data_IF_335879456069
#
_entry.id   IF_335879456069
#
_cell.length_a   1.000
_cell.length_b   1.000
_cell.length_c   1.000
_cell.angle_alpha   90.00
_cell.angle_beta   90.00
_cell.angle_gamma   90.00
#
_symmetry.space_group_name_H-M   'P 1'
#
loop_
_entity.id
_entity.type
_entity.pdbx_description
1 polymer ?
#
# COMPACT_ATOMS: atom_id res chain seq x y z
N UNK A 1 -14.59 12.20 -14.23
CA UNK A 1 -15.97 12.88 -12.95
C UNK A 1 -16.14 11.12 -12.55
N UNK A 2 -15.73 11.09 -10.95
CA UNK A 2 -16.34 9.88 -10.56
C UNK A 2 -17.95 10.47 -10.51
N UNK A 3 -18.92 9.29 -11.07
CA UNK A 3 -20.08 9.26 -10.63
C UNK A 3 -20.74 9.42 -9.11
N UNK A 4 -20.66 10.08 -8.30
CA UNK A 4 -20.60 9.18 -6.89
C UNK A 4 -22.20 9.44 -6.72
N UNK A 5 -22.49 8.15 -6.26
CA UNK A 5 -23.74 7.69 -5.12
C UNK A 5 -24.10 8.27 -4.47
N UNK A 6 -25.52 9.48 -4.22
CA UNK A 6 -25.15 10.45 -3.20
C UNK A 6 -25.81 9.24 -1.80
N UNK A 7 -25.85 8.17 -1.78
CA UNK A 7 -26.35 7.21 -1.28
C UNK A 7 -25.38 6.46 -0.14
N UNK A 8 -24.10 6.81 -0.41
CA UNK A 8 -22.86 5.24 -0.22
C UNK A 8 -22.95 5.85 1.70
N UNK A 9 -23.55 5.09 2.47
CA UNK A 9 -22.98 4.90 3.99
C UNK A 9 -21.96 3.85 4.00
N UNK A 10 -21.36 4.47 5.17
CA UNK A 10 -19.89 3.20 5.35
C UNK A 10 -19.95 2.92 7.07
N UNK A 11 -20.05 1.68 7.45
CA UNK A 11 -20.21 1.39 8.96
C UNK A 11 -18.31 0.90 8.92
N UNK A 12 -18.64 1.08 10.37
CA UNK A 12 -17.20 0.81 10.87
C UNK A 12 -16.83 -0.78 10.93
N UNK A 13 -18.02 -1.69 11.26
CA UNK A 13 -17.40 -3.04 11.07
C UNK A 13 -17.81 -3.44 9.62
N UNK A 14 -18.25 -2.55 8.43
CA UNK A 14 -17.57 -2.84 7.10
C UNK A 14 -15.84 -2.45 6.79
N UNK A 15 -15.72 -1.31 7.26
CA UNK A 15 -14.50 -1.23 7.03
C UNK A 15 -13.54 -2.33 7.59
N UNK A 16 -13.71 -2.70 9.10
CA UNK A 16 -12.90 -3.71 9.52
C UNK A 16 -13.25 -5.32 8.73
N UNK A 17 -14.02 -5.55 7.85
CA UNK A 17 -14.11 -6.43 7.22
C UNK A 17 -13.45 -6.38 6.03
N UNK A 18 -13.30 -5.25 5.41
CA UNK A 18 -13.08 -4.88 4.36
C UNK A 18 -11.48 -5.20 4.36
N UNK A 19 -10.90 -4.62 5.49
CA UNK A 19 -9.88 -4.28 5.81
C UNK A 19 -8.69 -6.26 6.30
N UNK A 20 -9.73 -6.47 6.80
CA UNK A 20 -9.98 -8.01 6.51
C UNK A 20 -9.54 -9.04 5.97
N UNK A 21 -10.65 -8.73 4.49
CA UNK A 21 -10.39 -9.66 3.33
C UNK A 21 -8.85 -9.38 2.55
N UNK A 22 -8.41 -7.77 2.41
CA UNK A 22 -7.55 -7.42 2.20
C UNK A 22 -6.12 -8.34 2.81
N UNK A 23 -5.89 -8.14 4.09
CA UNK A 23 -5.42 -9.33 4.86
C UNK A 23 -4.86 -10.62 4.40
N UNK A 24 -6.18 -10.97 4.69
CA UNK A 24 -6.67 -12.42 4.20
C UNK A 24 -6.28 -12.70 2.46
N UNK A 25 -6.31 -11.84 1.55
CA UNK A 25 -5.70 -11.96 0.21
C UNK A 25 -4.49 -11.81 0.14
N UNK A 26 -3.56 -11.25 1.00
CA UNK A 26 -2.45 -11.56 1.01
C UNK A 26 -1.75 -12.78 1.35
N UNK A 27 -2.63 -13.16 2.25
CA UNK A 27 -2.17 -14.42 3.20
C UNK A 27 -2.29 -15.76 1.60
N UNK A 28 -3.48 -15.66 1.09
CA UNK A 28 -4.18 -16.44 0.18
C UNK A 28 -4.45 -15.88 -0.76
N UNK A 29 -3.36 -15.76 -1.94
CA UNK A 29 -3.59 -14.66 -2.98
C UNK A 29 -3.95 -15.12 -4.29
N UNK A 30 -5.17 -14.97 -4.34
CA UNK A 30 -5.87 -15.86 -6.09
C UNK A 30 -5.40 -14.26 -7.18
N UNK A 31 -5.25 -15.13 -8.40
CA UNK A 31 -5.14 -14.59 -9.86
C UNK A 31 -5.81 -13.33 -10.18
N UNK A 32 -7.40 -13.34 -9.61
CA UNK A 32 -7.87 -12.24 -9.50
C UNK A 32 -8.74 -12.00 -8.13
N UNK A 33 -9.01 -10.91 -7.54
CA UNK A 33 -9.66 -10.75 -6.30
C UNK A 33 -11.10 -11.13 -6.61
N UNK A 34 -11.84 -11.20 -7.55
CA UNK A 34 -13.56 -11.60 -7.72
C UNK A 34 -13.05 -13.26 -7.66
N UNK A 35 -12.03 -13.83 -7.73
CA UNK A 35 -11.98 -14.89 -7.75
C UNK A 35 -12.62 -15.56 -6.25
N UNK A 36 -12.36 -14.93 -5.17
CA UNK A 36 -12.92 -15.14 -3.98
C UNK A 36 -14.16 -15.22 -3.59
N UNK A 37 -14.80 -14.66 -4.65
CA UNK A 37 -16.61 -14.78 -4.63
C UNK A 37 -17.29 -15.39 -5.44
N UNK A 38 -16.20 -16.45 -6.17
CA UNK A 38 -16.80 -17.04 -6.89
C UNK A 38 -17.47 -18.85 -6.52
N UNK A 39 -18.52 -19.41 -7.48
CA UNK A 39 -18.53 -20.66 -7.06
C UNK A 39 -18.03 -21.77 -6.85
N UNK A 40 -16.52 -21.70 -7.66
CA UNK A 40 -15.34 -23.05 -7.84
C UNK A 40 -14.99 -23.43 -6.45
N UNK A 41 -15.06 -24.92 -6.56
CA UNK A 41 -14.45 -25.02 -4.76
C UNK A 41 -12.95 -24.62 -4.58
N UNK A 42 -12.12 -24.27 -5.99
CA UNK A 42 -10.70 -24.19 -5.66
C UNK A 42 -10.69 -22.64 -5.43
N UNK A 43 -11.45 -22.08 -5.78
CA UNK A 43 -11.22 -20.75 -5.34
C UNK A 43 -12.55 -19.80 -4.55
N UNK A 44 -13.40 -20.45 -4.10
CA UNK A 44 -14.48 -19.98 -3.29
C UNK A 44 -13.88 -19.77 -1.96
N UNK A 45 -13.78 -18.34 -1.40
CA UNK A 45 -13.19 -18.49 0.14
C UNK A 45 -14.16 -18.08 1.17
N UNK A 46 -14.81 -19.24 1.65
CA UNK A 46 -16.56 -19.17 2.44
C UNK A 46 -16.36 -18.28 3.68
N UNK A 47 -14.60 -17.99 3.76
CA UNK A 47 -14.86 -17.00 4.53
C UNK A 47 -14.59 -15.72 4.05
N UNK A 48 -14.69 -15.08 2.99
CA UNK A 48 -14.46 -14.00 2.41
C UNK A 48 -16.02 -13.67 1.93
N UNK A 49 -17.32 -14.45 1.39
CA UNK A 49 -18.13 -14.47 0.83
C UNK A 49 -19.12 -14.58 2.08
N UNK A 50 -18.70 -14.75 3.42
CA UNK A 50 -20.09 -15.12 4.58
C UNK A 50 -19.52 -13.80 4.88
N UNK A 51 -18.52 -12.46 4.87
CA UNK A 51 -17.97 -11.54 5.74
C UNK A 51 -18.86 -10.34 4.89
N UNK A 52 -18.58 -10.58 3.51
CA UNK A 52 -19.10 -9.32 2.70
C UNK A 52 -19.10 -9.83 1.41
N UNK A 53 -20.64 -8.93 0.70
CA UNK A 53 -20.70 -9.32 -0.73
C UNK A 53 -19.61 -8.66 -1.33
N UNK A 54 -19.53 -8.76 -2.71
CA UNK A 54 -18.54 -8.56 -3.83
C UNK A 54 -18.94 -7.60 -4.07
N UNK A 55 -20.25 -7.15 -4.54
CA UNK A 55 -20.65 -6.15 -5.22
C UNK A 55 -20.03 -4.69 -4.13
N UNK A 56 -20.48 -5.07 -3.02
CA UNK A 56 -20.28 -4.12 -1.72
C UNK A 56 -18.71 -3.43 -1.52
N UNK A 57 -17.70 -4.89 -1.66
CA UNK A 57 -16.54 -4.99 -1.24
C UNK A 57 -15.77 -3.66 -2.58
N UNK A 58 -16.10 -4.04 -4.26
CA UNK A 58 -15.80 -3.07 -5.18
C UNK A 58 -16.06 -1.66 -5.08
N UNK A 59 -17.80 -1.77 -4.45
CA UNK A 59 -18.31 -0.18 -3.96
C UNK A 59 -17.17 0.35 -3.31
N UNK A 60 -16.88 -0.18 -2.05
CA UNK A 60 -16.14 0.43 -0.91
C UNK A 60 -14.95 0.45 -1.45
N UNK A 61 -14.05 -0.11 -2.52
CA UNK A 61 -12.92 -0.28 -2.85
C UNK A 61 -12.87 1.25 -3.70
N UNK A 62 -14.15 1.26 -4.49
CA UNK A 62 -13.86 2.66 -5.63
C UNK A 62 -14.07 3.96 -4.97
N UNK A 63 -14.65 3.74 -3.68
CA UNK A 63 -14.71 5.11 -2.91
C UNK A 63 -13.49 5.15 -1.72
N UNK A 64 -12.72 4.24 -1.53
CA UNK A 64 -11.50 4.05 -0.41
C UNK A 64 -10.89 5.58 -0.90
N UNK A 65 -10.78 6.20 0.04
CA UNK A 65 -9.56 7.73 0.01
C UNK A 65 -9.37 7.65 1.50
N UNK A 66 -8.07 8.10 1.64
CA UNK A 66 -7.48 8.24 3.17
C UNK A 66 -6.85 9.99 3.19
N UNK A 67 -6.99 10.25 1.84
CA UNK A 67 -6.35 11.89 2.35
C UNK A 67 -8.09 12.76 1.51
N UNK A 68 -8.05 13.91 1.74
CA UNK A 68 -8.99 14.42 1.14
C UNK A 68 -8.58 15.27 0.22
N UNK A 69 -8.97 15.03 -1.27
CA UNK A 69 -8.75 15.50 -2.27
C UNK A 69 -8.85 16.88 -2.44
N UNK A 70 -9.57 17.92 -1.66
CA UNK A 70 -9.47 19.47 -1.75
C UNK A 70 -8.47 19.87 -0.88
N UNK A 71 -7.98 19.62 0.31
CA UNK A 71 -6.91 19.93 0.84
C UNK A 71 -5.26 19.25 0.43
N UNK A 72 -4.99 18.53 -0.85
CA UNK A 72 -3.66 17.90 -1.38
C UNK A 72 -2.46 19.15 -1.69
N UNK A 73 -1.25 18.95 -0.83
CA UNK A 73 -0.49 19.61 -1.44
C UNK A 73 -0.12 19.36 -2.53
N UNK A 74 0.28 20.52 -3.16
CA UNK A 74 0.35 20.52 -4.57
C UNK A 74 2.57 20.28 -5.12
N UNK A 75 2.94 20.01 -4.04
CA UNK A 75 3.99 19.27 -4.25
C UNK A 75 4.81 18.03 -3.92
N UNK A 76 3.59 17.46 -2.94
CA UNK A 76 3.89 16.25 -2.70
C UNK A 76 2.91 14.93 -3.80
N UNK A 77 3.07 14.16 -4.53
CA UNK A 77 3.02 13.55 -5.51
C UNK A 77 2.47 12.41 -4.65
N UNK A 78 2.71 11.91 -3.80
CA UNK A 78 2.19 10.46 -2.98
C UNK A 78 0.70 11.31 -1.89
N UNK A 79 0.84 12.89 -1.82
CA UNK A 79 -0.52 13.32 -0.71
C UNK A 79 -1.85 12.45 -0.36
N UNK A 80 -1.81 11.52 -1.83
CA UNK A 80 -3.15 10.82 -1.15
C UNK A 80 -3.26 9.90 -0.75
N UNK A 81 -1.92 9.02 -0.01
CA UNK A 81 -1.83 7.67 0.65
C UNK A 81 -0.90 8.46 1.54
N UNK A 82 -0.02 9.83 2.00
CA UNK A 82 0.86 10.17 2.58
C UNK A 82 -0.23 10.26 4.59
N UNK A 83 -1.23 10.87 4.63
CA UNK A 83 -1.69 10.04 5.67
C UNK A 83 -1.47 8.68 6.46
N UNK A 84 -2.09 7.93 5.60
CA UNK A 84 -2.28 6.50 5.76
C UNK A 84 -0.41 6.05 5.86
N UNK A 85 0.33 6.00 4.90
CA UNK A 85 1.76 6.30 5.57
C UNK A 85 2.66 6.99 6.73
N UNK A 86 1.72 8.25 7.20
CA UNK A 86 3.16 8.95 8.37
C UNK A 86 1.98 8.06 9.88
N UNK A 87 0.64 7.55 9.66
CA UNK A 87 0.26 6.80 10.66
C UNK A 87 0.88 5.44 11.04
N UNK A 88 0.70 4.89 10.06
CA UNK A 88 1.58 3.63 10.13
C UNK A 88 3.06 3.53 11.00
N UNK A 89 4.09 4.60 9.85
CA UNK A 89 5.12 4.97 10.44
C UNK A 89 5.46 5.18 12.10
N UNK A 90 4.54 6.04 12.87
CA UNK A 90 4.21 6.06 14.20
C UNK A 90 3.51 5.18 14.82
N UNK A 91 3.13 3.91 14.27
CA UNK A 91 2.64 2.61 15.12
C UNK A 91 3.83 1.72 14.97
N UNK A 92 4.53 1.90 13.82
CA UNK A 92 5.84 1.37 13.63
C UNK A 92 7.08 1.42 14.84
N UNK A 93 7.10 2.91 14.58
CA UNK A 93 8.11 3.33 15.93
C UNK A 93 7.46 3.03 17.06
N UNK A 94 6.55 3.31 17.73
CA UNK A 94 5.67 3.05 18.64
C UNK A 94 5.85 1.68 19.17
N UNK A 95 5.92 0.82 18.34
CA UNK A 95 5.88 -1.10 18.53
C UNK A 95 6.94 -1.25 18.19
N UNK A 96 8.15 -1.35 17.37
CA UNK A 96 9.38 -1.93 17.09
C UNK A 96 10.22 -1.96 18.23
N UNK A 97 10.92 -2.82 18.48
CA UNK A 97 11.84 -3.10 19.85
C UNK A 97 13.25 -2.39 19.11
N UNK A 98 14.15 -1.83 20.22
CA UNK A 98 15.40 -1.24 19.90
C UNK A 98 16.28 -2.07 20.10
N UNK A 99 17.09 -2.15 18.72
CA UNK A 99 18.16 -3.61 18.45
C UNK A 99 18.99 -2.65 17.75
N UNK A 100 20.34 -3.04 18.19
CA UNK A 100 21.71 -2.29 18.16
C UNK A 100 22.09 -2.88 16.63
N UNK A 101 21.34 -3.53 15.96
CA UNK A 101 21.56 -4.08 14.67
C UNK A 101 20.78 -3.41 13.66
N UNK A 102 20.90 -3.04 12.54
CA UNK A 102 19.86 -2.56 11.64
C UNK A 102 20.30 -2.82 10.60
N UNK A 103 19.49 -3.62 9.69
CA UNK A 103 19.39 -3.86 8.40
C UNK A 103 18.85 -2.63 7.57
N UNK A 104 19.30 -1.94 6.86
CA UNK A 104 18.33 -0.89 5.66
C UNK A 104 18.50 -1.87 4.02
N UNK A 105 17.67 -2.16 3.50
CA UNK A 105 17.18 -2.33 2.49
C UNK A 105 16.12 -1.80 1.48
N UNK A 106 15.70 -2.30 0.25
CA UNK A 106 15.42 -1.44 -0.58
C UNK A 106 14.32 -2.66 -1.78
N UNK A 107 13.00 -2.23 -1.32
CA UNK A 107 12.04 -3.24 -2.35
C UNK A 107 10.90 -2.48 -2.79
N UNK A 108 10.63 -3.12 -4.07
CA UNK A 108 10.06 -2.94 -5.02
C UNK A 108 8.93 -3.29 -5.37
N UNK A 109 7.91 -2.68 -5.20
CA UNK A 109 6.36 -2.75 -5.36
C UNK A 109 5.75 -2.69 -6.75
N UNK A 110 5.78 -3.62 -7.70
CA UNK A 110 4.95 -4.08 -8.68
C UNK A 110 4.29 -2.58 -9.34
N UNK A 111 4.40 -2.08 -10.29
CA UNK A 111 2.98 -0.94 -10.43
C UNK A 111 3.23 -1.03 -12.17
N UNK A 112 2.65 -1.24 -12.65
CA UNK A 112 2.37 -0.79 -14.46
C UNK A 112 1.84 0.14 -14.82
N UNK A 113 1.31 0.69 -14.54
CA UNK A 113 0.01 2.05 -14.70
C UNK A 113 0.73 3.27 -14.66
N UNK A 114 0.66 4.49 -15.44
CA UNK A 114 1.35 5.89 -15.47
C UNK A 114 1.30 6.16 -13.85
N UNK A 115 2.55 6.91 -13.31
CA UNK A 115 2.64 7.44 -12.12
C UNK A 115 3.98 7.93 -12.69
N UNK A 116 3.75 9.55 -11.89
CA UNK A 116 5.02 9.79 -11.68
C UNK A 116 6.58 9.88 -10.66
N UNK A 117 5.64 9.11 -9.84
CA UNK A 117 6.96 8.83 -8.83
C UNK A 117 7.41 7.09 -9.48
N UNK A 118 7.12 6.20 -10.37
CA UNK A 118 7.57 5.50 -10.61
C UNK A 118 9.12 5.75 -11.28
N UNK A 119 9.79 4.17 -10.60
CA UNK A 119 11.28 4.02 -11.35
C UNK A 119 11.34 2.65 -11.54
N UNK A 120 12.43 3.31 -12.95
CA UNK A 120 12.48 1.96 -13.41
C UNK A 120 14.13 1.18 -13.14
N UNK A 121 14.89 0.16 -12.37
CA UNK A 121 16.15 -0.30 -11.89
C UNK A 121 16.01 -1.38 -12.90
N UNK A 122 17.40 -1.23 -13.68
CA UNK A 122 17.74 -2.56 -14.30
C UNK A 122 18.55 -3.95 -13.75
N UNK A 123 18.27 -4.83 -13.81
CA UNK A 123 18.91 -5.93 -12.99
C UNK A 123 18.01 -6.57 -12.05
N UNK A 124 17.03 -5.51 -11.45
CA UNK A 124 16.45 -6.49 -10.54
C UNK A 124 15.19 -7.06 -11.48
N UNK A 125 14.37 -8.16 -11.14
CA UNK A 125 13.35 -9.09 -11.40
C UNK A 125 12.14 -8.55 -11.72
N UNK A 126 11.77 -7.15 -10.50
CA UNK A 126 10.71 -6.26 -10.71
C UNK A 126 11.73 -4.86 -11.26
N UNK A 127 11.16 -4.89 -12.61
CA UNK A 127 11.87 -3.70 -13.11
C UNK A 127 11.13 -2.69 -13.32
N UNK A 128 10.06 -2.15 -13.03
CA UNK A 128 9.45 -0.98 -12.97
C UNK A 128 8.44 -1.13 -11.92
N UNK A 129 8.58 -0.07 -11.27
CA UNK A 129 7.11 -0.03 -9.74
C UNK A 129 7.60 1.39 -8.97
N UNK A 130 7.38 1.39 -7.61
CA UNK A 130 7.43 2.11 -6.45
C UNK A 130 8.90 1.34 -6.14
N UNK A 131 9.81 2.10 -5.46
CA UNK A 131 10.67 1.83 -5.06
C UNK A 131 10.33 2.21 -3.18
N UNK A 132 10.65 1.31 -2.44
CA UNK A 132 10.19 1.20 -0.92
C UNK A 132 11.49 1.23 -0.07
N UNK A 133 12.65 1.92 -0.09
CA UNK A 133 13.32 1.92 1.87
C UNK A 133 12.54 1.48 2.89
N UNK A 134 13.01 0.00 3.42
CA UNK A 134 12.57 -1.01 4.28
C UNK A 134 13.78 -0.18 4.99
N UNK A 135 13.48 0.12 6.48
CA UNK A 135 14.19 0.35 7.31
C UNK A 135 12.93 -0.55 8.82
N UNK A 136 13.31 -1.11 10.11
CA UNK A 136 12.74 -1.85 10.91
C UNK A 136 12.18 -1.20 11.35
N UNK A 137 11.95 0.29 11.39
CA UNK A 137 11.49 1.73 12.06
C UNK A 137 10.60 2.53 11.15
N UNK A 138 10.83 2.49 10.28
CA UNK A 138 10.35 3.65 9.49
C UNK A 138 10.28 2.71 7.54
N UNK A 139 9.09 2.11 7.42
CA UNK A 139 9.16 1.66 5.98
C UNK A 139 8.74 2.78 5.21
N UNK A 140 8.54 4.20 5.01
CA UNK A 140 8.31 5.26 3.94
C UNK A 140 8.89 6.72 3.64
N UNK A 141 10.46 6.34 4.44
CA UNK A 141 10.97 7.09 4.09
C UNK A 141 11.74 7.02 2.61
N UNK A 142 11.21 5.91 1.95
CA UNK A 142 11.22 5.85 0.28
C UNK A 142 10.36 6.64 -0.52
N UNK A 143 9.40 7.30 -0.41
CA UNK A 143 8.47 8.29 -0.90
C UNK A 143 8.64 9.03 -1.11
N UNK A 144 10.37 10.07 -0.85
CA UNK A 144 10.79 10.81 -1.14
C UNK A 144 11.78 10.51 -2.53
N UNK A 145 11.37 10.98 -3.39
CA UNK A 145 12.79 10.97 -4.75
C UNK A 145 13.53 11.13 -3.68
N UNK A 146 15.11 10.20 -3.28
CA UNK A 146 16.05 10.85 -3.07
C UNK A 146 16.89 11.41 -4.09
N UNK A 147 17.15 12.20 -4.30
CA UNK A 147 17.85 13.09 -5.63
C UNK A 147 18.99 12.43 -5.30
N UNK A 148 19.47 11.19 -6.58
CA UNK A 148 20.62 10.83 -7.28
C UNK A 148 21.64 12.00 -7.25
N UNK A 149 21.71 13.11 -6.37
CA UNK A 149 22.75 14.18 -6.68
C UNK A 149 24.15 13.40 -6.16
N UNK A 150 24.67 12.59 -6.95
CA UNK A 150 25.93 12.47 -6.59
C UNK A 150 26.42 11.94 -5.48
N UNK A 151 27.49 10.68 -5.52
CA UNK A 151 27.68 9.79 -4.60
C UNK A 151 27.87 10.15 -3.08
N UNK A 152 27.12 9.86 -2.15
CA UNK A 152 27.56 9.62 -0.92
C UNK A 152 29.22 8.96 -0.51
N UNK A 153 29.99 9.49 -0.99
CA UNK A 153 31.52 9.20 -0.31
C UNK A 153 31.02 8.68 1.32
N UNK A 154 30.89 7.15 1.60
CA UNK A 154 31.09 6.10 2.36
C UNK A 154 32.43 6.37 3.14
N UNK A 155 33.36 7.33 3.76
CA UNK A 155 34.11 6.86 4.77
C UNK A 155 34.21 5.69 5.39
N UNK A 156 35.12 4.80 5.09
CA UNK A 156 36.14 3.76 5.54
C UNK A 156 36.47 4.24 6.77
N UNK A 157 36.18 4.25 8.37
CA UNK A 157 36.95 4.29 9.46
C UNK A 157 37.75 3.41 9.11
N UNK A 158 39.37 4.03 9.60
CA UNK A 158 40.72 2.84 9.42
C UNK A 158 39.79 1.83 10.26
#
# INVERSE_FOLDING_TARGET
>A
MQSGNMNFSLSYQEVYCFIGILILSGYAPLPRCRMYWESIEDTRNILVVKSMRRNRFEEISRYFHVADNIALPENDKMAKVRPLIDMLNAKFLQYTPIEKQISIDESMVPYYDRHGCKQHIKGKPIRLGFKCGLMPRDWATAYMPIPIKGGLNVQKQD
#
